data_IF_253036398767
#
_entry.id   IF_253036398767
#
_cell.length_a   1.000
_cell.length_b   1.000
_cell.length_c   1.000
_cell.angle_alpha   90.00
_cell.angle_beta   90.00
_cell.angle_gamma   90.00
#
_symmetry.space_group_name_H-M   'P 1'
#
loop_
_entity.id
_entity.type
_entity.pdbx_description
1 polymer ?
#
# COMPACT_ATOMS: atom_id res chain seq x y z
N UNK A 1 24.52 -7.18 57.89
CA UNK A 1 23.93 -7.76 56.30
C UNK A 1 22.65 -8.06 57.31
N UNK A 2 21.98 -7.77 57.89
CA UNK A 2 20.33 -8.22 58.25
C UNK A 2 19.67 -6.88 58.37
N UNK A 3 19.95 -5.90 57.97
CA UNK A 3 18.55 -4.70 58.21
C UNK A 3 18.48 -4.54 56.42
N UNK A 4 18.70 -5.01 55.41
CA UNK A 4 18.46 -4.78 54.02
C UNK A 4 17.36 -5.99 53.49
N UNK A 5 16.73 -6.81 53.82
CA UNK A 5 15.75 -7.66 53.12
C UNK A 5 14.31 -7.50 54.24
N UNK A 6 14.73 -6.64 55.09
CA UNK A 6 12.98 -6.36 55.86
C UNK A 6 12.26 -5.10 54.66
N UNK A 7 13.07 -4.36 54.15
CA UNK A 7 12.15 -3.11 53.37
C UNK A 7 11.90 -3.69 51.90
N UNK A 8 12.41 -4.74 51.28
CA UNK A 8 11.61 -5.06 49.84
C UNK A 8 9.81 -6.12 50.53
N UNK A 9 9.68 -6.72 51.57
CA UNK A 9 8.40 -7.31 51.35
C UNK A 9 7.41 -6.57 52.01
N UNK A 10 7.72 -5.17 52.38
CA UNK A 10 6.26 -4.03 52.81
C UNK A 10 5.94 -3.26 51.24
N UNK A 11 6.25 -3.47 50.58
CA UNK A 11 6.43 -2.71 48.89
C UNK A 11 5.25 -3.33 48.21
N UNK A 12 5.92 -4.89 48.44
CA UNK A 12 4.86 -5.87 47.77
C UNK A 12 2.98 -5.85 48.19
N UNK A 13 3.05 -5.92 49.44
CA UNK A 13 1.80 -6.21 50.07
C UNK A 13 0.78 -4.69 50.10
N UNK A 14 1.01 -3.05 49.18
CA UNK A 14 0.47 -2.13 49.28
C UNK A 14 -0.15 -2.22 47.80
N UNK A 15 0.58 -2.99 46.77
CA UNK A 15 0.17 -2.98 45.58
C UNK A 15 -1.45 -3.62 45.31
N UNK A 16 -1.32 -5.07 46.34
CA UNK A 16 -2.50 -5.62 46.16
C UNK A 16 -4.05 -5.10 46.55
N UNK A 17 -3.66 -4.10 47.32
CA UNK A 17 -5.03 -3.21 48.15
C UNK A 17 -5.78 -2.39 47.23
N UNK A 18 -4.95 -2.00 45.85
CA UNK A 18 -5.57 -0.70 45.38
C UNK A 18 -6.63 -1.51 44.03
N UNK A 19 -6.56 -2.30 43.68
CA UNK A 19 -7.26 -3.29 42.47
C UNK A 19 -8.32 -4.08 42.76
N UNK A 20 -8.42 -4.27 44.00
CA UNK A 20 -9.65 -4.68 44.57
C UNK A 20 -11.18 -3.88 44.06
N UNK A 21 -11.07 -2.58 44.41
CA UNK A 21 -12.69 -1.78 44.86
C UNK A 21 -12.83 -0.89 43.43
N UNK A 22 -12.53 -1.37 41.98
CA UNK A 22 -12.97 -0.92 40.80
C UNK A 22 -13.91 -1.91 40.21
N UNK A 23 -14.36 -3.07 40.66
CA UNK A 23 -14.99 -3.97 40.02
C UNK A 23 -16.52 -4.51 40.27
N UNK A 24 -17.59 -3.36 40.64
CA UNK A 24 -18.76 -3.31 41.47
C UNK A 24 -19.49 -2.22 40.78
N UNK A 25 -19.80 -1.61 39.94
CA UNK A 25 -20.86 -1.06 40.01
C UNK A 25 -21.23 -0.71 38.08
N UNK A 26 -21.79 -1.84 37.93
CA UNK A 26 -22.60 -2.17 36.83
C UNK A 26 -24.09 -1.68 37.20
N UNK A 27 -24.50 -0.18 36.82
CA UNK A 27 -25.80 0.28 36.62
C UNK A 27 -26.35 -0.37 35.28
N UNK A 28 -27.78 -0.81 35.11
CA UNK A 28 -28.38 -1.30 34.08
C UNK A 28 -29.31 -0.01 33.67
N UNK A 29 -28.69 0.24 32.14
CA UNK A 29 -29.30 1.33 31.50
C UNK A 29 -30.35 0.42 30.07
N UNK A 30 -31.37 0.55 30.66
CA UNK A 30 -32.29 -0.16 29.88
C UNK A 30 -33.09 0.95 28.07
N UNK A 31 -32.91 -0.10 27.36
CA UNK A 31 -32.69 0.37 25.94
C UNK A 31 -34.17 0.69 25.78
N UNK A 32 -33.97 1.38 24.58
CA UNK A 32 -35.74 1.90 24.01
C UNK A 32 -36.00 1.12 23.10
N UNK A 33 -37.17 0.88 23.12
CA UNK A 33 -38.22 -0.56 22.22
C UNK A 33 -38.43 0.51 20.92
N UNK A 34 -38.57 -0.74 19.98
CA UNK A 34 -38.50 -0.59 18.59
C UNK A 34 -40.08 -0.07 17.88
N UNK A 35 -39.87 0.94 17.29
CA UNK A 35 -40.77 1.97 16.29
C UNK A 35 -41.37 0.76 15.92
N UNK A 36 -42.89 0.93 15.03
CA UNK A 36 -43.19 0.42 14.49
C UNK A 36 -43.52 0.56 12.64
N UNK A 37 -43.20 -0.51 11.42
CA UNK A 37 -42.99 -0.37 10.57
C UNK A 37 -44.04 0.19 9.59
N UNK A 38 -44.13 1.16 8.41
CA UNK A 38 -45.03 1.41 7.77
C UNK A 38 -44.80 0.97 6.84
N UNK A 39 -45.66 0.68 6.09
CA UNK A 39 -46.12 -0.37 5.13
C UNK A 39 -46.15 0.91 3.45
N UNK A 40 -45.46 0.13 2.57
CA UNK A 40 -45.63 0.57 1.50
C UNK A 40 -46.94 0.45 0.86
N UNK A 41 -47.83 1.55 -0.06
CA UNK A 41 -48.39 1.47 -0.96
C UNK A 41 -47.70 0.95 -3.09
N UNK A 42 -48.43 0.21 -3.21
CA UNK A 42 -49.05 0.19 -4.54
C UNK A 42 -48.75 0.53 -6.17
N UNK A 43 -47.94 -0.32 -6.91
CA UNK A 43 -47.89 -0.42 -8.39
C UNK A 43 -49.34 0.46 -8.73
N UNK A 44 -49.40 0.89 -9.60
CA UNK A 44 -49.92 1.24 -10.70
C UNK A 44 -49.29 0.89 -12.63
N UNK A 45 -50.03 0.44 -12.84
CA UNK A 45 -49.95 0.60 -14.60
C UNK A 45 -50.34 1.62 -15.13
N UNK A 46 -49.38 1.68 -16.42
CA UNK A 46 -50.39 2.43 -17.37
C UNK A 46 -49.43 2.21 -18.93
N UNK A 47 -49.62 1.26 -19.61
CA UNK A 47 -50.06 1.17 -20.68
C UNK A 47 -49.59 3.14 -21.90
N UNK A 48 -48.82 2.56 -23.09
CA UNK A 48 -48.80 2.30 -24.38
C UNK A 48 -49.58 3.32 -24.88
N UNK A 49 -49.10 4.43 -25.57
CA UNK A 49 -49.58 4.71 -27.35
C UNK A 49 -48.13 5.17 -27.82
N UNK A 50 -48.31 4.72 -28.90
CA UNK A 50 -47.78 4.88 -30.20
C UNK A 50 -48.27 6.08 -30.99
N UNK A 51 -47.45 6.69 -31.80
CA UNK A 51 -47.87 7.20 -33.47
C UNK A 51 -46.37 7.81 -34.10
N UNK A 52 -46.02 7.46 -35.52
CA UNK A 52 -45.37 7.79 -36.17
C UNK A 52 -45.47 9.16 -36.45
N UNK A 53 -44.42 9.78 -37.58
CA UNK A 53 -44.44 10.84 -38.47
C UNK A 53 -42.79 11.42 -38.29
N UNK A 54 -42.66 10.62 -40.08
CA UNK A 54 -41.89 11.30 -41.13
C UNK A 54 -41.54 12.94 -41.65
N UNK A 55 -40.60 13.18 -41.67
CA UNK A 55 -40.24 14.56 -42.59
C UNK A 55 -38.98 14.63 -42.81
N UNK A 56 -38.57 14.02 -44.13
CA UNK A 56 -37.43 14.37 -44.43
C UNK A 56 -37.03 16.11 -44.75
N UNK A 57 -35.53 16.53 -44.44
CA UNK A 57 -35.22 17.75 -45.37
C UNK A 57 -33.30 17.66 -45.34
N UNK A 58 -32.96 17.46 -46.29
CA UNK A 58 -31.43 17.49 -46.12
C UNK A 58 -30.79 18.80 -46.38
N UNK A 59 -29.46 18.79 -45.93
CA UNK A 59 -28.47 20.23 -46.17
C UNK A 59 -27.49 19.53 -45.77
N UNK A 60 -26.43 19.88 -46.73
CA UNK A 60 -25.44 19.57 -47.06
C UNK A 60 -24.29 20.79 -46.89
N UNK A 61 -23.38 20.39 -45.95
CA UNK A 61 -22.01 21.24 -45.78
C UNK A 61 -21.01 20.74 -45.55
N UNK A 62 -19.93 20.92 -45.78
CA UNK A 62 -18.59 20.52 -46.59
C UNK A 62 -17.76 19.70 -45.44
N UNK A 63 -17.04 18.66 -46.07
CA UNK A 63 -16.48 18.07 -44.93
C UNK A 63 -14.69 18.58 -44.46
N UNK A 64 -15.16 17.99 -43.25
CA UNK A 64 -13.51 18.11 -42.30
C UNK A 64 -13.61 16.30 -42.46
N UNK A 65 -12.08 16.71 -42.92
CA UNK A 65 -10.92 15.48 -43.07
C UNK A 65 -10.76 15.39 -41.58
N UNK A 66 -11.35 14.27 -40.97
CA UNK A 66 -10.98 13.75 -39.55
C UNK A 66 -9.77 12.51 -40.04
N UNK A 67 -8.35 13.03 -39.88
CA UNK A 67 -7.10 12.07 -40.19
C UNK A 67 -7.46 10.84 -38.84
N UNK A 68 -7.44 10.38 -39.13
CA UNK A 68 -7.50 9.12 -37.54
C UNK A 68 -6.37 9.25 -36.90
N UNK A 69 -6.41 9.57 -35.29
CA UNK A 69 -5.64 9.75 -34.33
C UNK A 69 -4.91 8.13 -34.52
N UNK A 70 -3.23 8.20 -34.82
CA UNK A 70 -2.66 6.95 -34.41
C UNK A 70 -2.66 6.94 -33.33
N UNK A 71 -3.75 5.87 -32.52
CA UNK A 71 -3.11 5.42 -31.13
C UNK A 71 -1.45 4.56 -30.83
N UNK A 72 -0.37 5.11 -30.07
CA UNK A 72 0.21 4.47 -30.48
C UNK A 72 0.21 3.50 -29.40
N UNK A 73 0.44 2.41 -30.22
CA UNK A 73 0.73 0.77 -29.75
C UNK A 73 1.70 1.19 -28.56
N UNK A 74 1.50 0.90 -27.38
CA UNK A 74 2.74 0.86 -26.44
C UNK A 74 3.27 -0.64 -26.74
N UNK A 75 4.59 -0.24 -26.54
CA UNK A 75 5.69 -1.40 -27.07
C UNK A 75 5.48 -3.01 -25.67
N UNK A 76 5.18 -4.22 -26.77
CA UNK A 76 4.96 -4.93 -25.71
C UNK A 76 5.61 -5.04 -24.60
N UNK A 77 5.51 -4.86 -23.18
CA UNK A 77 6.32 -5.27 -22.20
C UNK A 77 7.35 -6.57 -22.51
N UNK A 78 8.41 -6.29 -22.01
CA UNK A 78 9.34 -7.43 -22.07
C UNK A 78 8.86 -8.65 -21.27
N UNK A 79 8.88 -9.64 -22.07
CA UNK A 79 8.33 -10.98 -21.28
C UNK A 79 8.75 -11.57 -19.81
N UNK A 80 8.42 -11.60 -19.01
CA UNK A 80 9.15 -11.88 -17.45
C UNK A 80 10.05 -13.21 -17.99
N UNK A 81 11.31 -12.52 -17.38
CA UNK A 81 12.34 -13.51 -17.33
C UNK A 81 12.17 -14.53 -16.71
N UNK A 82 11.95 -16.20 -17.15
CA UNK A 82 11.46 -16.72 -16.36
C UNK A 82 12.81 -17.24 -15.33
N UNK A 83 12.65 -16.85 -14.13
CA UNK A 83 14.10 -17.40 -12.94
C UNK A 83 13.66 -18.66 -12.64
N UNK A 84 15.02 -19.50 -12.95
CA UNK A 84 15.10 -20.41 -13.14
C UNK A 84 15.81 -21.09 -11.49
N UNK A 85 15.84 -21.19 -10.72
CA UNK A 85 15.93 -21.01 -9.55
C UNK A 85 15.54 -22.15 -8.99
N UNK A 86 15.66 -23.88 -9.03
CA UNK A 86 15.31 -24.52 -8.52
C UNK A 86 15.09 -24.77 -7.18
N UNK A 87 15.87 -24.14 -6.37
CA UNK A 87 15.87 -24.20 -4.74
C UNK A 87 15.39 -22.70 -4.34
N UNK A 88 14.71 -21.93 -5.41
CA UNK A 88 14.20 -20.51 -4.98
C UNK A 88 13.35 -20.69 -4.24
N UNK A 89 12.33 -19.81 -3.21
CA UNK A 89 10.67 -20.01 -2.70
C UNK A 89 10.08 -19.93 -3.54
N UNK A 90 10.26 -19.05 -4.54
CA UNK A 90 8.91 -19.11 -5.79
C UNK A 90 7.46 -18.37 -5.24
N UNK A 91 6.69 -18.47 -6.35
CA UNK A 91 5.49 -18.17 -5.96
C UNK A 91 4.87 -18.95 -6.12
N UNK A 92 3.56 -20.10 -4.97
CA UNK A 92 3.05 -20.87 -5.05
C UNK A 92 1.81 -20.87 -5.67
N UNK A 93 1.25 -19.71 -5.89
CA UNK A 93 0.31 -19.05 -6.55
C UNK A 93 -0.27 -17.88 -6.77
N UNK A 94 -0.56 -17.78 -7.93
CA UNK A 94 -1.06 -15.77 -7.37
C UNK A 94 -2.68 -15.83 -7.39
N UNK A 95 -3.20 -15.28 -6.47
CA UNK A 95 -4.68 -14.48 -6.32
C UNK A 95 -4.90 -12.89 -7.52
N UNK A 96 -5.87 -12.99 -8.09
CA UNK A 96 -6.02 -11.65 -8.32
C UNK A 96 -7.26 -11.07 -7.30
N UNK A 97 -6.74 -9.78 -7.37
CA UNK A 97 -7.86 -8.77 -6.18
C UNK A 97 -8.90 -7.84 -6.92
N UNK A 98 -10.12 -8.50 -6.57
CA UNK A 98 -10.96 -7.01 -7.41
C UNK A 98 -11.03 -6.48 -5.84
N UNK A 99 -10.66 -5.01 -6.01
CA UNK A 99 -10.74 -3.99 -5.23
C UNK A 99 -11.64 -3.25 -5.22
N UNK A 100 -12.71 -3.80 -5.96
CA UNK A 100 -14.44 -2.86 -6.10
C UNK A 100 -14.37 -3.07 -4.20
N UNK A 101 -15.19 -1.27 -4.18
CA UNK A 101 -15.63 -1.44 -2.92
C UNK A 101 -14.59 -1.29 -1.56
N UNK A 102 -13.21 -1.78 -1.92
CA UNK A 102 -12.13 -1.54 -1.28
C UNK A 102 -12.07 -2.75 -0.32
N UNK A 103 -12.23 -3.71 -0.77
CA UNK A 103 -11.79 -4.97 0.76
C UNK A 103 -10.71 -4.46 1.17
N UNK A 104 -10.58 -5.07 2.95
CA UNK A 104 -9.68 -4.95 3.69
C UNK A 104 -8.97 -5.96 4.01
N UNK A 105 -7.67 -6.42 3.78
CA UNK A 105 -6.80 -7.69 4.40
C UNK A 105 -6.35 -8.00 5.56
N UNK A 106 -6.00 -8.33 5.92
CA UNK A 106 -4.85 -8.86 7.25
C UNK A 106 -5.63 -9.00 8.14
N UNK A 107 -5.52 -9.80 9.23
CA UNK A 107 -6.44 -9.79 10.28
C UNK A 107 -6.29 -9.09 11.75
N UNK A 108 -5.47 -8.10 11.79
CA UNK A 108 -4.81 -7.39 12.64
C UNK A 108 -6.50 -6.36 12.68
N UNK A 109 -7.21 -6.08 11.59
CA UNK A 109 -8.16 -4.62 11.52
C UNK A 109 -9.70 -5.80 10.46
N UNK A 110 -9.02 -7.14 9.36
CA UNK A 110 -9.88 -6.92 8.80
C UNK A 110 -10.20 -8.52 8.75
N UNK A 111 -11.57 -9.05 9.14
CA UNK A 111 -11.47 -10.29 9.25
C UNK A 111 -12.23 -10.82 8.20
N UNK A 112 -12.71 -10.39 7.32
CA UNK A 112 -13.44 -10.74 5.84
C UNK A 112 -12.91 -11.66 4.83
N UNK A 113 -11.37 -11.63 5.18
CA UNK A 113 -10.98 -12.64 3.60
C UNK A 113 -10.03 -13.43 4.24
N UNK A 114 -10.35 -14.50 4.70
CA UNK A 114 -9.67 -15.72 4.89
C UNK A 114 -8.71 -16.25 3.59
N UNK A 115 -8.33 -16.02 2.92
CA UNK A 115 -8.08 -16.43 1.41
C UNK A 115 -6.39 -17.50 1.73
N UNK A 116 -5.74 -17.29 2.42
CA UNK A 116 -4.49 -18.08 3.00
C UNK A 116 -4.47 -19.14 3.46
N UNK A 117 -4.23 -20.15 3.01
CA UNK A 117 -4.07 -22.07 3.43
C UNK A 117 -3.08 -22.23 4.64
N UNK A 118 -2.75 -22.66 5.05
CA UNK A 118 -1.66 -23.01 5.99
C UNK A 118 -0.22 -22.71 5.67
N UNK A 119 0.55 -22.84 6.38
CA UNK A 119 2.16 -22.47 5.32
C UNK A 119 1.96 -21.36 4.02
N UNK A 120 0.67 -20.79 4.16
CA UNK A 120 0.93 -19.87 2.99
C UNK A 120 1.23 -18.49 3.47
N UNK A 121 1.81 -17.45 3.11
CA UNK A 121 2.74 -15.97 3.50
C UNK A 121 2.28 -15.08 2.26
N UNK A 122 1.78 -13.85 2.61
CA UNK A 122 1.74 -12.66 1.61
C UNK A 122 3.61 -11.85 2.28
N UNK A 123 4.53 -11.68 1.30
CA UNK A 123 5.66 -10.67 1.93
C UNK A 123 4.82 -9.12 1.64
N UNK A 124 5.36 -8.10 2.36
CA UNK A 124 4.86 -7.09 2.14
C UNK A 124 6.21 -6.15 2.98
N UNK A 125 5.97 -4.68 1.98
CA UNK A 125 7.24 -3.84 2.44
C UNK A 125 6.86 -2.38 2.12
N UNK A 126 7.34 -1.91 3.34
CA UNK A 126 6.95 -0.50 3.76
C UNK A 126 7.92 0.75 3.82
N UNK A 127 7.46 2.15 3.29
CA UNK A 127 8.06 3.01 3.23
C UNK A 127 9.38 3.30 2.14
N UNK A 128 9.55 2.66 1.57
CA UNK A 128 10.45 2.54 0.51
C UNK A 128 10.24 3.18 -0.55
N UNK A 129 10.64 3.83 -1.87
CA UNK A 129 12.02 2.96 -1.97
C UNK A 129 13.18 3.69 -1.44
N UNK A 130 14.20 3.39 -0.77
CA UNK A 130 15.70 3.33 -0.02
C UNK A 130 16.42 3.07 -0.69
N UNK A 131 17.50 3.84 -0.81
CA UNK A 131 18.97 3.55 -1.32
C UNK A 131 19.81 2.17 -0.80
N UNK A 132 20.47 1.40 -0.92
CA UNK A 132 20.88 0.56 -1.01
C UNK A 132 20.10 -0.68 0.25
N UNK A 133 19.33 -0.41 1.05
CA UNK A 133 18.28 -1.49 1.42
C UNK A 133 17.12 -2.10 0.67
N UNK A 134 16.25 -1.07 0.05
CA UNK A 134 15.51 -1.46 -1.59
C UNK A 134 16.02 -2.64 -2.74
N UNK A 135 17.66 -2.15 -2.78
CA UNK A 135 18.17 -3.44 -3.87
C UNK A 135 18.86 -4.51 -3.21
N UNK A 136 18.75 -4.57 -1.97
CA UNK A 136 19.02 -5.58 -1.03
C UNK A 136 17.59 -6.51 -1.36
N UNK A 137 16.91 -6.19 -0.43
CA UNK A 137 15.47 -7.03 -0.71
C UNK A 137 15.17 -7.55 -2.27
N UNK A 138 15.21 -6.50 -2.82
CA UNK A 138 14.99 -7.22 -4.70
C UNK A 138 15.98 -8.00 -4.95
N UNK A 139 17.01 -8.17 -4.96
CA UNK A 139 18.18 -8.53 -5.16
C UNK A 139 17.67 -10.37 -4.58
N UNK A 140 17.19 -10.16 -3.24
CA UNK A 140 16.98 -11.41 -2.39
C UNK A 140 15.64 -11.98 -3.15
N UNK A 141 14.36 -11.38 -3.49
CA UNK A 141 13.06 -11.69 -3.68
C UNK A 141 13.81 -12.35 -5.37
N UNK A 142 14.66 -11.79 -5.93
CA UNK A 142 14.75 -11.88 -7.88
C UNK A 142 15.56 -13.28 -7.50
N UNK A 143 16.70 -13.53 -6.85
CA UNK A 143 17.62 -15.00 -6.56
C UNK A 143 16.12 -16.23 -6.18
N UNK A 144 15.48 -15.36 -5.04
CA UNK A 144 14.31 -16.77 -4.62
C UNK A 144 13.10 -16.71 -5.45
N UNK A 145 13.29 -15.94 -6.96
CA UNK A 145 12.05 -16.08 -7.73
C UNK A 145 10.86 -15.74 -7.13
N UNK A 146 10.53 -14.89 -6.14
CA UNK A 146 9.27 -14.83 -5.49
C UNK A 146 8.67 -13.02 -5.46
N UNK A 147 7.92 -12.79 -5.08
CA UNK A 147 7.03 -11.65 -5.75
C UNK A 147 6.70 -11.06 -4.06
N UNK A 148 6.27 -10.17 -4.29
CA UNK A 148 5.85 -9.30 -3.21
C UNK A 148 4.95 -8.11 -3.29
N UNK A 149 4.03 -7.37 -2.35
CA UNK A 149 3.91 -5.96 -2.23
C UNK A 149 4.62 -4.85 -1.82
N UNK A 150 4.57 -4.09 -2.26
CA UNK A 150 5.40 -2.60 -1.75
C UNK A 150 4.45 -1.16 -1.68
N UNK A 151 4.90 -0.89 -0.61
CA UNK A 151 3.76 0.42 -0.38
C UNK A 151 4.62 1.47 0.18
N UNK A 152 5.06 2.15 -0.79
CA UNK A 152 6.24 3.53 -0.61
C UNK A 152 5.58 4.48 -0.51
N UNK A 153 6.09 5.30 0.07
CA UNK A 153 6.32 6.69 0.76
C UNK A 153 5.91 7.57 -0.72
N UNK A 154 5.01 8.17 -0.91
CA UNK A 154 4.97 8.80 -2.33
C UNK A 154 6.24 10.23 -2.20
N UNK A 155 7.10 10.93 -1.37
CA UNK A 155 7.79 11.45 -1.18
C UNK A 155 9.25 10.99 -1.26
N UNK A 156 9.49 8.97 -1.22
CA UNK A 156 10.73 9.06 -1.30
C UNK A 156 10.32 8.24 -2.45
N UNK A 157 9.35 8.22 -3.28
CA UNK A 157 9.48 7.75 -4.57
C UNK A 157 9.56 9.01 -5.47
N UNK A 158 9.58 10.03 -5.11
CA UNK A 158 9.86 11.13 -6.00
C UNK A 158 11.47 11.81 -5.92
N UNK A 159 12.04 10.89 -4.79
CA UNK A 159 13.34 10.83 -4.58
C UNK A 159 13.98 9.81 -5.33
N UNK A 160 13.38 8.66 -5.20
CA UNK A 160 14.49 7.41 -5.80
C UNK A 160 13.13 6.64 -6.62
N UNK A 161 12.78 8.08 -7.81
CA UNK A 161 11.85 7.30 -9.32
C UNK A 161 12.65 6.07 -9.73
N UNK A 162 14.16 5.96 -9.99
CA UNK A 162 14.86 4.68 -11.23
C UNK A 162 14.76 3.43 -10.01
N UNK A 163 14.45 3.43 -8.72
CA UNK A 163 14.75 2.46 -7.70
C UNK A 163 13.08 1.76 -7.70
N UNK A 164 12.49 2.61 -7.86
CA UNK A 164 11.11 2.33 -7.76
C UNK A 164 10.17 1.43 -9.11
N UNK A 165 11.22 1.99 -10.14
CA UNK A 165 11.03 1.50 -11.54
C UNK A 165 11.30 -0.29 -11.61
N UNK A 166 12.63 -0.28 -10.43
CA UNK A 166 13.04 -1.57 -10.65
C UNK A 166 12.11 -2.68 -9.44
N UNK A 167 11.55 -2.06 -8.72
CA UNK A 167 10.57 -2.86 -8.16
C UNK A 167 9.44 -3.49 -9.10
N UNK A 168 9.03 -2.30 -9.77
CA UNK A 168 8.22 -2.49 -10.99
C UNK A 168 8.43 -3.80 -11.79
N UNK A 169 9.45 -3.34 -12.37
CA UNK A 169 9.92 -4.63 -13.51
C UNK A 169 10.42 -5.96 -13.05
N UNK A 170 10.49 -5.50 -11.83
CA UNK A 170 10.77 -6.87 -10.94
C UNK A 170 9.68 -7.74 -10.86
N UNK A 171 8.11 -6.94 -11.23
CA UNK A 171 7.03 -7.72 -11.40
C UNK A 171 6.52 -7.84 -10.01
N UNK A 172 7.02 -7.22 -8.87
CA UNK A 172 6.19 -6.70 -7.34
C UNK A 172 4.95 -6.09 -7.72
N UNK A 173 3.88 -6.02 -6.83
CA UNK A 173 2.64 -5.22 -7.17
C UNK A 173 3.31 -4.08 -6.28
N UNK A 174 2.73 -2.82 -6.55
CA UNK A 174 3.19 -1.40 -6.07
C UNK A 174 2.05 -0.82 -6.04
N UNK A 175 1.94 -0.52 -4.04
CA UNK A 175 0.56 0.59 -3.77
C UNK A 175 1.19 1.48 -3.28
N UNK A 176 0.75 1.89 -2.33
CA UNK A 176 0.91 3.58 -2.00
C UNK A 176 0.72 3.57 -0.45
N UNK A 177 1.62 4.12 0.85
CA UNK A 177 1.37 4.79 1.79
C UNK A 177 1.28 6.07 2.39
N UNK A 178 0.41 6.67 1.72
CA UNK A 178 0.66 8.43 1.34
C UNK A 178 1.72 9.21 0.86
N UNK A 179 1.35 10.31 0.87
CA UNK A 179 2.10 10.99 0.65
C UNK A 179 3.68 11.18 1.41
N UNK A 180 3.23 11.25 2.70
CA UNK A 180 4.87 11.59 3.85
C UNK A 180 4.95 11.15 5.00
N UNK A 181 4.00 9.85 4.81
CA UNK A 181 4.08 8.54 6.27
C UNK A 181 3.05 9.70 7.21
N UNK A 182 1.96 10.20 7.33
CA UNK A 182 1.32 11.08 8.13
C UNK A 182 0.12 10.06 8.81
N UNK A 183 0.03 10.30 10.05
CA UNK A 183 -1.00 9.75 11.06
C UNK A 183 -2.38 10.45 10.80
N UNK A 184 -3.06 9.50 9.57
CA UNK A 184 -4.14 10.36 9.00
C UNK A 184 -5.36 10.41 9.70
N UNK A 185 -5.26 10.35 11.34
CA UNK A 185 -6.02 10.21 12.23
C UNK A 185 -5.64 11.85 12.90
N UNK A 186 -4.94 12.52 11.82
CA UNK A 186 -4.76 14.03 12.32
C UNK A 186 -5.02 14.88 11.06
N UNK A 187 -4.51 16.09 11.56
CA UNK A 187 -3.88 16.93 10.24
C UNK A 187 -2.83 17.84 10.19
N UNK A 188 -2.13 17.38 11.25
CA UNK A 188 -0.88 17.95 11.19
C UNK A 188 0.53 16.93 12.13
N UNK A 189 1.49 17.18 11.35
CA UNK A 189 2.46 16.21 11.99
C UNK A 189 4.07 16.74 11.21
N UNK A 190 5.12 16.03 11.05
CA UNK A 190 6.43 16.35 10.26
C UNK A 190 6.36 15.49 9.36
N UNK A 191 7.01 16.53 8.07
CA UNK A 191 7.48 16.17 6.99
C UNK A 191 9.06 16.00 6.39
N UNK A 192 9.54 15.19 5.97
CA UNK A 192 11.11 15.43 5.65
C UNK A 192 11.27 15.78 4.01
N UNK A 193 11.30 17.26 3.83
CA UNK A 193 10.95 17.41 2.75
C UNK A 193 12.71 18.66 2.52
N UNK A 194 13.28 18.04 1.07
CA UNK A 194 14.25 18.73 0.97
C UNK A 194 15.73 18.42 1.69
N UNK A 195 15.09 17.08 2.61
CA UNK A 195 16.46 17.09 3.42
C UNK A 195 16.50 17.68 4.79
N UNK A 196 15.08 18.45 4.97
CA UNK A 196 14.42 19.18 6.39
C UNK A 196 13.39 18.92 7.21
N UNK A 197 13.40 18.70 8.52
CA UNK A 197 12.11 17.60 8.63
C UNK A 197 11.44 19.50 9.35
N UNK A 198 10.29 19.43 8.92
CA UNK A 198 9.35 20.78 8.61
C UNK A 198 8.30 20.92 9.41
N UNK A 199 7.62 21.03 10.32
CA UNK A 199 5.68 21.36 10.31
C UNK A 199 4.95 21.20 9.05
N UNK A 200 4.03 20.04 9.61
CA UNK A 200 3.24 19.71 8.20
C UNK A 200 1.88 19.69 8.72
N UNK A 201 1.02 20.69 7.97
CA UNK A 201 -0.19 20.84 7.89
C UNK A 201 -0.62 20.04 6.72
N UNK A 202 -1.86 18.99 7.32
CA UNK A 202 -2.19 18.11 5.74
C UNK A 202 -3.36 17.76 5.75
N UNK A 203 -4.68 17.61 4.55
CA UNK A 203 -5.64 17.35 4.41
C UNK A 203 -5.49 15.36 4.42
N UNK A 204 -5.78 14.44 5.37
CA UNK A 204 -5.81 13.39 5.02
C UNK A 204 -6.15 12.44 3.32
N UNK A 205 -7.48 12.85 2.88
CA UNK A 205 -7.29 12.64 1.61
C UNK A 205 -6.52 13.14 0.59
N UNK A 206 -5.85 14.56 0.82
CA UNK A 206 -4.72 14.53 -0.07
C UNK A 206 -3.60 14.18 -0.02
N UNK A 207 -3.21 13.48 1.21
CA UNK A 207 -1.74 12.95 1.42
C UNK A 207 -2.09 11.19 0.88
N UNK A 208 -3.15 10.76 0.93
CA UNK A 208 -3.54 9.21 -0.18
C UNK A 208 -3.14 9.43 -1.16
N UNK A 209 -4.19 10.71 -2.03
CA UNK A 209 -4.00 10.65 -3.06
C UNK A 209 -2.87 11.48 -3.85
N UNK A 210 -2.50 12.04 -3.55
CA UNK A 210 -1.16 12.78 -3.19
C UNK A 210 0.09 11.76 -3.24
N UNK A 211 0.43 10.98 -2.70
CA UNK A 211 0.81 9.44 -2.44
C UNK A 211 0.82 8.75 -3.44
N UNK A 212 -0.42 8.52 -4.30
CA UNK A 212 -1.17 7.19 -5.23
C UNK A 212 -0.09 8.23 -6.58
N UNK A 213 -0.49 9.48 -6.54
CA UNK A 213 -0.17 9.91 -8.07
C UNK A 213 1.45 10.01 -7.92
N UNK A 214 2.25 10.13 -6.82
CA UNK A 214 3.79 10.22 -6.84
C UNK A 214 4.14 9.04 -7.07
N UNK A 215 3.53 8.03 -6.43
CA UNK A 215 4.27 6.93 -6.73
C UNK A 215 3.74 6.21 -8.20
N UNK A 216 2.72 6.38 -9.00
CA UNK A 216 2.15 6.03 -10.42
C UNK A 216 3.27 6.60 -10.55
N UNK A 217 3.26 8.26 -10.96
CA UNK A 217 4.52 8.98 -11.27
C UNK A 217 6.02 8.25 -11.31
N UNK A 218 6.63 7.90 -10.42
CA UNK A 218 7.75 7.44 -10.24
C UNK A 218 7.82 6.17 -10.75
N UNK A 219 6.94 5.07 -11.02
CA UNK A 219 6.84 3.92 -11.70
C UNK A 219 6.87 3.97 -12.90
N UNK A 220 5.73 4.82 -13.82
CA UNK A 220 5.72 5.51 -14.94
C UNK A 220 5.22 4.53 -16.02
N UNK A 221 4.24 3.65 -14.89
CA UNK A 221 3.15 2.96 -15.45
C UNK A 221 1.73 2.31 -14.34
N UNK A 222 0.98 1.65 -14.98
CA UNK A 222 0.27 1.31 -13.56
C UNK A 222 0.62 0.54 -12.41
N UNK A 223 0.08 0.51 -11.45
CA UNK A 223 -0.21 0.36 -9.84
C UNK A 223 -1.11 -0.03 -9.70
N UNK A 224 -1.06 -0.65 -8.36
CA UNK A 224 -1.63 -1.74 -7.48
C UNK A 224 -2.83 -0.43 -7.04
N UNK A 225 -3.71 -0.86 -7.03
CA UNK A 225 -5.39 -0.13 -6.12
C UNK A 225 -5.35 -0.73 -4.49
N UNK A 226 -4.00 -0.36 -4.03
CA UNK A 226 -3.53 -1.05 -2.47
C UNK A 226 -3.23 0.32 -1.78
N UNK A 227 -3.53 0.16 -0.81
CA UNK A 227 -3.07 1.24 0.53
C UNK A 227 -3.24 0.46 1.44
N UNK A 228 -2.13 1.26 2.39
CA UNK A 228 -1.66 0.88 3.40
C UNK A 228 -1.27 2.33 4.44
N UNK A 229 -2.73 2.11 5.31
CA UNK A 229 -2.47 3.20 6.62
C UNK A 229 -0.96 3.14 7.31
N UNK A 230 -0.14 4.73 7.43
CA UNK A 230 0.62 4.60 8.40
C UNK A 230 0.38 3.88 9.60
N UNK A 231 1.57 3.67 10.48
CA UNK A 231 1.01 3.07 12.12
C UNK A 231 -0.11 2.28 11.95
N UNK A 232 -0.71 1.80 10.82
CA UNK A 232 -2.11 0.47 10.75
C UNK A 232 -2.94 1.51 11.05
N UNK A 233 -3.32 2.88 11.57
CA UNK A 233 -4.51 3.87 12.05
C UNK A 233 -5.30 3.93 10.97
N UNK A 234 -6.54 3.38 11.02
CA UNK A 234 -7.02 3.27 10.12
C UNK A 234 -8.66 4.04 10.53
N UNK A 235 -8.85 5.49 10.34
CA UNK A 235 -9.98 6.16 10.56
C UNK A 235 -11.22 5.86 9.78
N UNK A 236 -12.41 5.38 10.24
CA UNK A 236 -13.48 4.92 9.20
C UNK A 236 -13.65 5.82 8.53
N UNK A 237 -13.58 7.15 8.25
CA UNK A 237 -14.22 7.71 7.38
C UNK A 237 -12.88 7.86 5.92
N UNK A 238 -11.92 7.64 6.27
CA UNK A 238 -10.67 6.89 5.47
C UNK A 238 -11.38 5.77 4.67
N UNK A 239 -11.67 4.75 5.23
CA UNK A 239 -11.68 3.30 4.48
C UNK A 239 -13.21 3.62 3.80
N UNK A 240 -14.05 4.05 4.24
CA UNK A 240 -15.18 4.35 3.48
C UNK A 240 -14.95 5.45 2.17
N UNK A 241 -13.71 6.31 2.41
CA UNK A 241 -13.25 7.03 1.10
C UNK A 241 -12.54 6.04 0.08
N UNK A 242 -11.73 5.52 0.46
CA UNK A 242 -10.90 4.30 -0.32
C UNK A 242 -11.87 3.08 -0.66
N UNK A 243 -12.92 2.90 -0.14
CA UNK A 243 -14.05 1.75 -0.47
C UNK A 243 -14.52 2.67 -1.79
N UNK A 244 -15.21 4.31 -1.82
CA UNK A 244 -15.15 4.83 -3.03
C UNK A 244 -14.58 5.03 -4.28
N UNK A 245 -13.23 4.67 -3.73
CA UNK A 245 -11.82 4.92 -4.67
C UNK A 245 -11.94 3.36 -5.33
N UNK A 246 -12.52 2.45 -4.96
CA UNK A 246 -12.20 1.14 -5.44
C UNK A 246 -10.57 0.95 -4.64
N UNK A 247 -10.27 1.01 -3.63
CA UNK A 247 -9.18 0.94 -3.57
C UNK A 247 -8.65 -0.01 -1.89
N UNK A 248 -8.13 -0.88 -2.41
CA UNK A 248 -7.92 -2.14 -1.08
C UNK A 248 -7.03 -1.69 -0.42
N UNK A 249 -7.51 -2.43 0.56
CA UNK A 249 -7.01 -1.97 2.35
C UNK A 249 -6.54 -2.80 2.65
N UNK A 250 -4.73 -2.66 3.31
CA UNK A 250 -4.08 -3.92 3.49
C UNK A 250 -3.37 -3.39 5.44
N UNK A 251 -3.98 -4.44 6.22
CA UNK A 251 -3.47 -4.26 7.60
C UNK A 251 -2.55 -5.28 7.14
N UNK A 252 -2.22 -5.94 8.36
CA UNK A 252 -1.37 -6.97 8.60
C UNK A 252 -1.98 -8.66 9.70
N UNK A 253 -1.01 -9.65 9.13
CA UNK A 253 -1.10 -10.44 10.22
C UNK A 253 -0.13 -11.11 11.10
N UNK A 254 1.21 -9.90 10.50
CA UNK A 254 2.00 -10.26 11.33
C UNK A 254 3.24 -9.19 11.10
N UNK A 255 3.04 -7.96 12.17
CA UNK A 255 3.93 -7.18 12.13
C UNK A 255 5.06 -7.95 12.47
N UNK A 256 6.74 -7.39 11.90
CA UNK A 256 7.87 -8.11 11.86
C UNK A 256 7.78 -7.36 13.16
N UNK A 257 7.68 -5.99 13.25
CA UNK A 257 8.51 -4.88 14.54
C UNK A 257 9.99 -4.36 13.90
N UNK A 258 10.33 -4.99 12.71
CA UNK A 258 11.72 -4.40 12.03
C UNK A 258 12.15 -2.96 12.21
N UNK A 259 11.71 -1.54 12.18
CA UNK A 259 11.65 -0.94 12.27
C UNK A 259 12.35 -0.10 14.04
N UNK A 260 12.23 -1.54 14.72
CA UNK A 260 12.71 -1.60 16.07
C UNK A 260 13.99 -2.28 16.52
N UNK A 261 14.73 -2.95 15.27
CA UNK A 261 15.25 -3.50 15.07
C UNK A 261 16.80 -3.42 14.54
N UNK A 262 18.33 -3.89 15.06
CA UNK A 262 18.92 -3.13 14.49
C UNK A 262 20.26 -4.02 13.85
N UNK A 263 19.97 -5.55 13.81
CA UNK A 263 20.45 -6.47 13.46
C UNK A 263 19.62 -7.59 12.53
N UNK A 264 19.94 -7.84 11.37
CA UNK A 264 19.31 -8.84 10.47
C UNK A 264 18.73 -10.19 11.08
N UNK A 265 19.36 -10.65 12.26
CA UNK A 265 19.21 -11.97 12.54
C UNK A 265 18.08 -12.04 13.50
N UNK A 266 17.59 -10.34 14.07
CA UNK A 266 16.52 -10.36 15.28
C UNK A 266 14.70 -9.90 14.28
N UNK A 267 15.51 -9.30 13.00
CA UNK A 267 14.23 -9.72 11.77
C UNK A 267 13.71 -11.09 11.24
N UNK A 268 14.79 -11.72 11.23
CA UNK A 268 14.29 -13.18 11.01
C UNK A 268 14.10 -13.72 12.26
N UNK A 269 14.56 -13.75 13.25
CA UNK A 269 13.95 -14.22 14.30
C UNK A 269 12.14 -14.08 14.74
N UNK A 270 12.20 -12.77 14.55
CA UNK A 270 11.14 -12.13 14.80
C UNK A 270 9.37 -12.79 14.18
N UNK A 271 10.10 -12.56 12.91
CA UNK A 271 9.17 -13.10 11.39
C UNK A 271 8.95 -14.87 11.93
N UNK A 272 10.17 -15.44 11.55
CA UNK A 272 10.00 -16.77 11.76
C UNK A 272 9.39 -17.13 13.78
N UNK A 273 9.53 -16.77 14.51
CA UNK A 273 9.04 -17.15 15.73
C UNK A 273 7.80 -16.77 15.71
N UNK A 274 6.85 -16.07 14.75
CA UNK A 274 5.23 -15.16 14.75
C UNK A 274 4.79 -16.02 13.54
N UNK A 275 5.10 -16.56 12.70
CA UNK A 275 4.66 -17.75 11.66
C UNK A 275 4.71 -19.03 12.25
N UNK A 276 5.55 -19.44 13.42
CA UNK A 276 5.47 -20.58 13.53
C UNK A 276 4.18 -20.48 14.83
N UNK A 277 4.04 -19.35 15.59
CA UNK A 277 2.79 -19.35 16.06
C UNK A 277 1.15 -19.46 15.41
N UNK A 278 1.55 -18.18 14.08
CA UNK A 278 0.15 -18.19 13.35
C UNK A 278 0.07 -19.10 12.10
N UNK A 279 0.56 -20.19 11.54
CA UNK A 279 0.86 -20.69 10.58
C UNK A 279 0.88 -20.03 9.20
N UNK A 280 0.34 -19.38 9.03
CA UNK A 280 -0.03 -18.01 7.67
C UNK A 280 -0.12 -17.30 8.17
N UNK A 281 0.09 -15.88 6.98
CA UNK A 281 -0.41 -14.79 7.72
C UNK A 281 0.48 -13.39 6.35
N UNK A 282 0.04 -12.25 6.34
CA UNK A 282 0.70 -11.11 5.39
C UNK A 282 1.10 -10.68 6.49
N UNK A 283 2.76 -10.65 6.39
CA UNK A 283 3.83 -9.98 7.06
C UNK A 283 4.24 -8.81 6.21
N UNK A 284 4.26 -7.80 7.69
CA UNK A 284 4.33 -6.91 7.01
C UNK A 284 6.27 -5.98 7.81
N UNK A 285 6.71 -5.59 6.54
CA UNK A 285 8.26 -5.66 6.69
C UNK A 285 8.78 -4.27 6.39
N UNK A 286 9.92 -3.87 6.79
CA UNK A 286 10.11 -2.01 5.78
C UNK A 286 11.59 -2.59 5.05
N UNK A 287 11.05 -2.43 3.60
CA UNK A 287 12.47 -2.18 3.09
C UNK A 287 13.03 -1.04 2.78
N UNK A 288 12.82 -0.06 3.65
CA UNK A 288 13.60 1.46 4.41
C UNK A 288 14.23 0.57 5.45
N UNK A 289 14.31 -0.24 6.14
CA UNK A 289 15.04 -0.52 7.02
C UNK A 289 16.49 -1.43 6.71
N UNK A 290 17.25 -1.09 7.38
CA UNK A 290 19.31 -1.38 7.25
C UNK A 290 19.19 -3.10 7.31
N UNK A 291 18.36 -3.14 8.77
CA UNK A 291 18.67 -4.92 9.27
C UNK A 291 17.71 -5.68 8.00
N UNK A 292 16.60 -5.54 7.67
CA UNK A 292 15.54 -5.67 6.88
C UNK A 292 16.66 -6.10 5.58
N UNK A 293 17.12 -5.24 4.90
CA UNK A 293 17.36 -5.10 3.64
C UNK A 293 18.74 -5.92 3.65
N UNK A 294 19.87 -6.42 4.63
CA UNK A 294 20.49 -7.26 5.39
C UNK A 294 20.20 -8.28 5.47
N UNK A 295 18.87 -8.69 5.98
CA UNK A 295 18.84 -10.08 6.49
C UNK A 295 18.02 -10.57 5.15
N UNK A 296 17.49 -10.11 4.09
CA UNK A 296 16.55 -10.59 3.24
C UNK A 296 16.64 -11.48 2.58
N UNK A 297 17.58 -11.58 2.19
CA UNK A 297 18.60 -13.31 1.81
C UNK A 297 18.26 -14.40 2.66
N UNK A 298 18.78 -14.15 3.82
CA UNK A 298 18.66 -15.23 4.68
C UNK A 298 17.11 -15.83 5.64
N UNK A 299 16.42 -14.63 5.59
CA UNK A 299 14.82 -14.58 5.53
C UNK A 299 14.34 -15.67 5.16
N UNK A 300 14.23 -15.16 3.83
CA UNK A 300 13.50 -16.04 2.41
C UNK A 300 14.25 -17.40 2.91
N UNK A 301 15.68 -17.60 2.73
CA UNK A 301 16.06 -18.75 2.93
C UNK A 301 15.17 -19.63 4.38
N UNK A 302 15.40 -18.82 4.98
CA UNK A 302 14.56 -19.39 6.52
C UNK A 302 12.97 -19.97 6.05
N UNK A 303 12.57 -18.76 5.71
CA UNK A 303 11.16 -19.51 5.35
C UNK A 303 11.12 -20.09 4.08
N UNK A 304 12.11 -20.41 3.34
CA UNK A 304 11.97 -22.20 2.64
C UNK A 304 12.30 -23.25 3.17
N UNK A 305 13.29 -23.06 3.92
CA UNK A 305 13.77 -24.12 5.14
C UNK A 305 12.72 -24.41 5.87
N UNK A 306 11.72 -23.77 6.33
CA UNK A 306 10.37 -23.91 7.06
C UNK A 306 8.94 -24.07 6.22
N UNK A 307 9.13 -24.57 4.83
CA UNK A 307 8.31 -24.84 4.05
C UNK A 307 7.03 -24.43 3.72
N UNK A 308 7.53 -22.61 4.06
CA UNK A 308 6.61 -21.79 3.84
C UNK A 308 6.39 -21.21 2.20
N UNK A 309 5.36 -20.81 1.65
CA UNK A 309 4.82 -20.95 0.45
C UNK A 309 4.24 -19.43 0.23
N UNK A 310 5.00 -18.69 -0.31
CA UNK A 310 4.51 -17.71 -0.96
C UNK A 310 3.37 -17.38 -1.56
N UNK A 311 1.97 -16.58 -1.25
CA UNK A 311 1.41 -16.73 -2.19
C UNK A 311 1.65 -15.05 -2.62
N UNK A 312 1.22 -14.68 -4.08
CA UNK A 312 1.17 -13.23 -4.86
C UNK A 312 0.00 -13.10 -4.88
N UNK A 313 -0.36 -11.69 -4.33
CA UNK A 313 -1.62 -10.87 -4.57
C UNK A 313 -1.47 -9.86 -6.07
N UNK A 314 -2.04 -9.67 -6.77
CA UNK A 314 -1.93 -9.31 -7.89
C UNK A 314 -3.52 -8.53 -8.09
N UNK A 315 -3.80 -7.38 -8.36
CA UNK A 315 -4.72 -6.14 -8.59
C UNK A 315 -5.22 -6.58 -10.33
N UNK A 316 -6.96 -7.01 -10.15
CA UNK A 316 -7.50 -7.17 -11.70
C UNK A 316 -7.49 -5.86 -12.25
N UNK A 317 -7.21 -4.72 -11.79
CA UNK A 317 -7.66 -3.59 -12.40
C UNK A 317 -5.97 -2.46 -11.78
N UNK A 318 -5.40 -1.34 -12.76
CA UNK A 318 -4.50 -0.76 -12.12
C UNK A 318 -5.54 0.18 -11.49
N UNK A 319 -4.48 1.34 -10.54
CA UNK A 319 -5.44 2.18 -9.92
C UNK A 319 -5.75 3.91 -10.72
N UNK A 320 -6.96 4.06 -10.67
CA UNK A 320 -6.66 5.64 -11.18
C UNK A 320 -6.74 6.49 -10.51
N UNK A 321 -5.91 7.40 -10.83
CA UNK A 321 -5.52 8.55 -10.70
C UNK A 321 -6.37 9.74 -10.62
N UNK A 322 -6.08 10.49 -9.57
CA UNK A 322 -7.01 11.85 -9.38
C UNK A 322 -6.09 12.78 -10.43
N UNK A 323 -6.53 13.83 -11.93
CA UNK A 323 -5.32 14.44 -12.70
C UNK A 323 -5.19 15.73 -11.89
N UNK A 324 -5.50 16.08 -10.88
CA UNK A 324 -5.43 17.55 -10.37
C UNK A 324 -3.56 16.74 -9.36
N UNK A 325 -4.17 16.04 -8.88
CA UNK A 325 -2.90 15.44 -7.99
C UNK A 325 -1.33 14.92 -8.86
N UNK A 326 -1.66 14.14 -10.23
CA UNK A 326 -0.83 14.23 -11.34
C UNK A 326 -0.09 15.39 -12.05
N UNK A 327 -1.23 16.49 -12.09
CA UNK A 327 -0.46 17.48 -12.26
C UNK A 327 0.44 18.60 -11.46
N UNK A 328 -0.05 18.23 -10.17
CA UNK A 328 0.41 18.96 -8.76
C UNK A 328 2.11 17.78 -8.99
N UNK A 329 2.10 16.70 -8.60
CA UNK A 329 3.22 15.83 -8.83
C UNK A 329 4.15 16.35 -9.94
N UNK A 330 3.93 16.38 -11.14
CA UNK A 330 4.55 16.92 -12.47
C UNK A 330 4.92 18.78 -12.13
N UNK A 331 4.29 19.07 -11.20
CA UNK A 331 5.00 20.64 -11.19
C UNK A 331 6.30 20.42 -10.15
N UNK A 332 5.72 19.62 -9.55
CA UNK A 332 6.74 19.57 -8.02
C UNK A 332 8.08 18.91 -8.47
N UNK A 333 7.94 17.88 -9.28
CA UNK A 333 9.30 16.99 -9.75
C UNK A 333 9.88 17.54 -11.21
N UNK A 334 9.07 18.56 -11.64
CA UNK A 334 9.79 19.07 -13.05
C UNK A 334 11.23 20.20 -12.48
N UNK A 335 11.84 19.51 -12.36
CA UNK A 335 13.57 20.39 -11.79
C UNK A 335 13.54 21.95 -12.56
N UNK A 336 14.47 22.47 -12.90
CA UNK A 336 14.26 23.95 -13.62
C UNK A 336 14.36 23.68 -15.10
N UNK A 337 13.52 24.33 -15.63
CA UNK A 337 13.27 23.69 -17.26
C UNK A 337 14.05 23.95 -17.76
N UNK A 338 14.89 22.52 -18.23
CA UNK A 338 15.28 22.53 -19.32
C UNK A 338 14.79 23.08 -20.57
N UNK A 339 15.58 23.74 -21.36
CA UNK A 339 14.95 24.72 -22.21
C UNK A 339 14.27 23.56 -23.73
N UNK A 340 14.22 22.28 -23.64
CA UNK A 340 14.18 21.28 -24.19
C UNK A 340 15.57 21.34 -25.84
N UNK A 341 15.97 22.08 -25.24
CA UNK A 341 17.60 21.85 -26.20
C UNK A 341 18.44 20.88 -26.23
N UNK A 342 19.00 20.14 -27.27
CA UNK A 342 19.95 18.92 -26.88
C UNK A 342 21.29 19.76 -26.59
N UNK A 343 22.09 19.16 -25.80
CA UNK A 343 23.13 19.68 -25.25
C UNK A 343 23.92 20.34 -26.80
N UNK A 344 24.31 19.44 -27.77
CA UNK A 344 24.71 19.36 -29.53
C UNK A 344 24.23 21.38 -29.89
N UNK A 345 22.93 21.67 -29.39
CA UNK A 345 22.51 22.70 -30.08
C UNK A 345 22.93 23.91 -28.92
N UNK A 346 23.15 23.69 -28.08
CA UNK A 346 23.49 25.08 -26.68
C UNK A 346 25.39 24.67 -26.55
N UNK A 347 25.77 23.77 -26.68
CA UNK A 347 27.46 23.78 -25.92
C UNK A 347 27.83 23.07 -27.55
N UNK A 348 28.93 24.06 -28.11
CA UNK A 348 29.61 23.88 -28.98
C UNK A 348 31.04 23.63 -28.58
N UNK A 349 32.23 23.03 -29.01
CA UNK A 349 33.38 22.51 -29.11
C UNK A 349 34.08 23.50 -30.18
N UNK A 350 34.26 24.69 -29.99
CA UNK A 350 35.36 25.73 -30.56
C UNK A 350 36.79 25.06 -30.58
N UNK A 351 37.21 24.44 -30.16
CA UNK A 351 39.04 23.85 -30.29
C UNK A 351 38.87 22.90 -29.22
N UNK A 352 39.93 21.97 -29.26
CA UNK A 352 40.73 20.97 -28.70
C UNK A 352 42.21 21.25 -28.67
#
# INVERSE_FOLDING_TARGET
MRLAAIASALAILLCAAVFGAIFLQRTSVSGPAPSPALAAPGEEQASAIGASARVDAARTAPGTTEQPMVVAQAAPAAAPTTCSNPNGLGVARTVEIDTTGGPGFGFEHFKSHDFLREGEIVLTFDDGPWPKNTPNVLAALAAHCTKAIFFPIGLHATYEPGLLKQVAAGGHAVGSHTWCHQDLSKTKGKCLIGGKTQAYEYDPKDEIEKGISAVRWAVGGPTAPFFRFPALRQPQELIDYLGKRNIAIFSTDLDSFDFKMRKPEQVRQSVMAKLKKHGKGIVLLHDFQHATGEGAMDLLNDLKAAGYKVVFMKPKFPVTTIASYDEAIMKQVKGPVSDGRPTSSVVRTISE
#
